data_IF_320444826814
#
_entry.id   IF_320444826814
#
_cell.length_a   1.000
_cell.length_b   1.000
_cell.length_c   1.000
_cell.angle_alpha   90.00
_cell.angle_beta   90.00
_cell.angle_gamma   90.00
#
_symmetry.space_group_name_H-M   'P 1'
#
loop_
_entity.id
_entity.type
_entity.pdbx_description
1 polymer ?
#
# COMPACT_ATOMS: atom_id res chain seq x y z
N UNK A 1 27.79 -9.30 -3.87
CA UNK A 1 26.14 -9.61 -3.48
C UNK A 1 25.23 -9.08 -3.76
N UNK A 2 25.46 -8.22 -2.69
CA UNK A 2 24.77 -6.62 -2.50
C UNK A 2 24.23 -6.05 -3.90
N UNK A 3 25.12 -5.21 -4.33
CA UNK A 3 24.91 -4.56 -5.55
C UNK A 3 23.89 -5.56 -6.79
N UNK A 4 24.48 -6.61 -7.21
CA UNK A 4 23.54 -7.79 -7.75
C UNK A 4 22.31 -7.65 -7.18
N UNK A 5 21.81 -7.69 -5.90
CA UNK A 5 20.50 -7.61 -5.64
C UNK A 5 19.97 -6.71 -5.84
N UNK A 6 20.35 -5.44 -5.27
CA UNK A 6 19.96 -4.21 -5.87
C UNK A 6 19.43 -3.85 -7.18
N UNK A 7 20.24 -4.12 -8.01
CA UNK A 7 20.29 -4.26 -9.74
C UNK A 7 19.28 -5.25 -10.09
N UNK A 8 19.31 -6.50 -9.66
CA UNK A 8 18.38 -7.19 -10.11
C UNK A 8 16.78 -6.55 -9.54
N UNK A 9 16.49 -6.20 -8.02
CA UNK A 9 15.58 -5.30 -7.85
C UNK A 9 14.89 -4.51 -8.56
N UNK A 10 15.84 -3.92 -8.43
CA UNK A 10 15.43 -2.42 -9.07
C UNK A 10 15.14 -2.52 -10.63
N UNK A 11 15.64 -3.68 -11.80
CA UNK A 11 15.61 -4.06 -12.68
C UNK A 11 13.85 -4.67 -12.85
N UNK A 12 13.70 -5.21 -12.29
CA UNK A 12 11.81 -5.81 -11.87
C UNK A 12 10.81 -4.86 -11.56
N UNK A 13 11.26 -3.76 -11.02
CA UNK A 13 10.79 -2.40 -10.64
C UNK A 13 10.08 -1.78 -12.00
N UNK A 14 11.51 -1.60 -12.50
CA UNK A 14 11.54 -1.05 -13.82
C UNK A 14 10.82 -1.70 -14.73
N UNK A 15 11.51 -2.61 -15.07
CA UNK A 15 11.30 -3.21 -16.34
C UNK A 15 10.45 -4.66 -16.05
N UNK A 16 9.41 -5.05 -15.66
CA UNK A 16 8.69 -5.93 -15.55
C UNK A 16 8.79 -7.12 -16.67
N UNK A 17 8.68 -8.31 -16.38
CA UNK A 17 8.11 -9.18 -17.34
C UNK A 17 7.01 -9.63 -17.45
N UNK A 18 5.94 -8.33 -16.96
CA UNK A 18 4.69 -8.83 -17.04
C UNK A 18 4.20 -7.13 -16.92
N UNK A 19 3.58 -6.47 -17.30
CA UNK A 19 2.70 -5.39 -17.28
C UNK A 19 1.93 -4.98 -16.01
N UNK A 20 1.64 -6.07 -15.33
CA UNK A 20 0.74 -6.03 -14.10
C UNK A 20 1.79 -5.78 -12.73
N UNK A 21 2.92 -5.80 -13.36
CA UNK A 21 3.87 -6.00 -11.96
C UNK A 21 4.95 -4.51 -12.01
N UNK A 22 5.43 -4.03 -11.32
CA UNK A 22 6.57 -2.96 -10.80
C UNK A 22 5.46 -1.74 -11.12
N UNK A 23 6.22 -0.54 -11.97
CA UNK A 23 5.79 0.36 -12.04
C UNK A 23 4.74 1.18 -13.30
N UNK A 24 4.84 -0.11 -14.45
CA UNK A 24 3.72 0.16 -15.37
C UNK A 24 2.53 -0.31 -14.69
N UNK A 25 2.23 -0.95 -13.56
CA UNK A 25 1.19 -1.79 -12.98
C UNK A 25 0.45 -0.22 -12.09
N UNK A 26 1.18 0.76 -11.94
CA UNK A 26 0.86 2.12 -11.39
C UNK A 26 0.10 2.54 -11.66
N UNK A 27 0.34 3.22 -13.04
CA UNK A 27 -0.11 3.78 -13.98
C UNK A 27 -1.56 3.41 -14.06
N UNK A 28 -1.92 2.04 -14.36
CA UNK A 28 -2.79 1.08 -14.47
C UNK A 28 -3.65 1.17 -13.37
N UNK A 29 -3.91 1.21 -11.98
CA UNK A 29 -3.75 1.34 -10.92
C UNK A 29 -4.68 2.36 -10.78
N UNK A 30 -3.99 3.51 -10.83
CA UNK A 30 -4.67 4.86 -10.81
C UNK A 30 -5.59 5.41 -11.43
N UNK A 31 -5.68 4.64 -12.86
CA UNK A 31 -6.36 4.72 -14.37
C UNK A 31 -7.99 4.30 -13.93
N UNK A 32 -7.73 2.56 -13.86
CA UNK A 32 -9.04 1.98 -13.15
C UNK A 32 -9.56 2.27 -12.05
N UNK A 33 -9.06 3.22 -11.22
CA UNK A 33 -9.76 3.72 -10.06
C UNK A 33 -11.05 4.73 -10.50
N UNK A 34 -10.73 5.12 -11.56
CA UNK A 34 -11.64 6.39 -11.91
C UNK A 34 -12.49 6.35 -12.87
N UNK A 35 -12.17 4.85 -13.78
CA UNK A 35 -11.96 4.43 -15.46
C UNK A 35 -13.82 3.85 -15.08
N UNK A 36 -14.78 4.87 -15.72
CA UNK A 36 -15.74 4.28 -15.08
C UNK A 36 -16.19 3.31 -16.50
N UNK A 37 -15.10 3.54 -17.96
CA UNK A 37 -15.92 2.94 -19.06
C UNK A 37 -15.08 1.49 -19.13
N UNK A 38 -14.03 0.81 -18.58
CA UNK A 38 -13.26 -0.19 -18.34
C UNK A 38 -13.89 -1.35 -17.47
N UNK A 39 -14.20 -2.15 -17.94
CA UNK A 39 -14.97 -3.42 -17.44
C UNK A 39 -13.76 -3.96 -16.35
N UNK A 40 -12.99 -3.35 -16.31
CA UNK A 40 -12.07 -4.02 -15.27
C UNK A 40 -11.64 -2.75 -14.51
N UNK A 41 -12.30 -1.09 -14.21
CA UNK A 41 -12.27 -0.32 -13.69
C UNK A 41 -13.09 -0.50 -12.27
N UNK A 42 -12.38 0.27 -11.54
CA UNK A 42 -13.19 0.03 -10.07
C UNK A 42 -14.94 0.41 -9.66
N UNK A 43 -15.59 0.93 -10.33
CA UNK A 43 -16.75 1.15 -10.72
C UNK A 43 -17.57 -0.10 -10.68
N UNK A 44 -17.02 -1.23 -11.92
CA UNK A 44 -17.47 -2.27 -12.27
C UNK A 44 -17.04 -3.41 -11.04
N UNK A 45 -16.25 -3.45 -11.22
CA UNK A 45 -14.82 -4.70 -10.48
C UNK A 45 -15.66 -4.71 -8.60
N UNK A 46 -15.43 -3.42 -7.95
CA UNK A 46 -15.77 -3.24 -6.70
C UNK A 46 -17.01 -1.88 -6.46
N UNK A 47 -18.43 -2.48 -7.13
CA UNK A 47 -19.59 -1.36 -6.75
C UNK A 47 -19.88 -1.25 -5.24
N UNK A 48 -20.14 -0.15 -5.47
CA UNK A 48 -20.46 0.87 -3.72
C UNK A 48 -20.83 -0.29 -3.23
N UNK A 49 -20.40 -0.62 -1.60
CA UNK A 49 -21.02 -1.48 -0.40
C UNK A 49 -19.83 -2.49 -0.05
N UNK A 50 -20.00 -4.05 -0.03
CA UNK A 50 -18.95 -4.74 0.69
C UNK A 50 -17.98 -4.59 -0.57
N UNK A 51 -18.35 -4.76 -1.61
CA UNK A 51 -16.97 -5.03 -2.54
C UNK A 51 -16.37 -3.88 -2.28
N UNK A 52 -16.48 -2.48 -2.50
CA UNK A 52 -15.94 -1.61 -2.50
C UNK A 52 -15.07 -1.34 -1.19
N UNK A 53 -15.55 -1.82 0.30
CA UNK A 53 -15.16 -1.68 1.55
C UNK A 53 -13.74 -2.29 1.36
N UNK A 54 -14.08 -3.58 1.05
CA UNK A 54 -13.02 -5.25 0.66
C UNK A 54 -11.36 -4.94 0.18
N UNK A 55 -12.08 -3.58 -1.09
CA UNK A 55 -11.02 -3.23 -1.97
C UNK A 55 -10.14 -2.27 -1.22
N UNK A 56 -10.32 -1.25 -0.59
CA UNK A 56 -10.36 0.41 0.23
C UNK A 56 -9.24 -0.60 0.98
N UNK A 57 -10.38 -1.58 2.33
CA UNK A 57 -9.53 -2.22 3.06
C UNK A 57 -8.62 -3.22 2.58
N UNK A 58 -8.37 -3.84 1.61
CA UNK A 58 -7.09 -4.72 0.85
C UNK A 58 -6.23 -3.13 0.64
N UNK A 59 -6.67 -2.36 -0.02
CA UNK A 59 -4.97 -1.13 -0.07
C UNK A 59 -4.76 -0.99 1.17
N UNK A 60 -5.30 -0.57 2.50
CA UNK A 60 -4.87 -0.50 3.88
C UNK A 60 -3.88 -1.73 4.38
N UNK A 61 -4.97 -2.72 4.29
CA UNK A 61 -3.74 -4.09 4.92
C UNK A 61 -2.83 -4.54 3.90
N UNK A 62 -2.52 -4.46 2.74
CA UNK A 62 -1.37 -4.73 1.78
C UNK A 62 -0.34 -3.67 2.15
N UNK A 63 -0.92 -2.64 2.23
CA UNK A 63 0.53 -1.70 2.62
C UNK A 63 0.56 -1.66 3.79
N UNK A 64 0.10 -1.80 5.07
CA UNK A 64 0.53 -1.59 6.43
C UNK A 64 0.88 -2.46 7.21
N UNK A 65 -0.32 -3.75 6.68
CA UNK A 65 -0.37 -4.81 7.58
C UNK A 65 -0.09 -6.46 7.39
N UNK A 66 0.34 -6.66 6.08
CA UNK A 66 0.28 -7.83 5.48
C UNK A 66 1.95 -8.32 5.32
N UNK A 67 2.41 -8.39 6.14
CA UNK A 67 3.73 -8.71 6.56
C UNK A 67 4.88 -7.68 5.69
N UNK A 68 4.50 -6.77 5.83
CA UNK A 68 5.29 -5.44 4.39
C UNK A 68 6.15 -4.60 5.67
N UNK A 69 6.02 -4.84 7.00
CA UNK A 69 6.89 -3.50 7.85
C UNK A 69 6.11 -2.60 8.00
N UNK A 70 5.42 -2.18 7.35
CA UNK A 70 4.15 -0.87 6.88
C UNK A 70 5.01 -0.28 5.49
N UNK A 71 4.20 1.00 5.22
CA UNK A 71 4.54 1.05 4.02
C UNK A 71 5.04 0.91 2.94
N UNK A 72 4.49 -0.27 2.39
CA UNK A 72 4.71 -1.51 1.27
C UNK A 72 6.22 -1.64 1.31
N UNK A 73 6.38 -1.63 2.25
CA UNK A 73 8.36 -2.60 2.44
C UNK A 73 9.34 -1.15 2.16
N UNK A 74 8.69 -0.11 2.20
CA UNK A 74 9.86 1.04 1.46
C UNK A 74 10.46 1.53 2.43
N UNK A 75 10.00 1.58 3.78
CA UNK A 75 10.77 1.69 5.44
C UNK A 75 11.50 0.69 5.54
N UNK A 76 11.24 -0.88 5.18
CA UNK A 76 12.42 -1.77 5.30
C UNK A 76 13.51 -2.16 4.49
N UNK A 77 13.05 -1.27 2.90
CA UNK A 77 14.05 -1.10 1.60
C UNK A 77 15.15 0.07 2.16
N UNK A 78 14.10 1.01 2.46
CA UNK A 78 15.50 2.43 3.00
C UNK A 78 16.61 1.91 4.30
N UNK A 79 16.15 1.11 5.20
CA UNK A 79 16.76 0.61 6.20
C UNK A 79 17.97 -0.62 5.50
N UNK A 80 17.42 -1.39 4.72
CA UNK A 80 18.50 -2.17 3.91
C UNK A 80 19.85 -1.07 2.89
N UNK A 81 18.81 -0.20 2.24
CA UNK A 81 19.95 0.93 1.50
C UNK A 81 21.06 1.33 2.57
N UNK A 82 20.72 1.79 3.69
CA UNK A 82 21.19 2.57 4.72
C UNK A 82 22.36 1.33 5.40
N UNK A 83 21.89 0.07 5.38
CA UNK A 83 23.01 -0.54 5.99
C UNK A 83 23.90 -1.15 4.83
N UNK A 84 23.74 -1.58 3.44
CA UNK A 84 24.08 -1.33 2.36
C UNK A 84 25.14 -0.32 2.08
N UNK A 85 24.83 1.22 2.11
CA UNK A 85 25.78 2.20 2.10
C UNK A 85 27.49 2.04 3.34
N UNK A 86 27.48 0.77 4.44
CA UNK A 86 27.85 1.38 5.09
C UNK A 86 29.08 -0.39 4.58
N UNK A 87 28.12 -1.38 4.46
CA UNK A 87 29.04 -2.58 4.10
C UNK A 87 29.65 -2.92 2.70
N UNK A 88 29.14 -1.89 1.78
CA UNK A 88 29.91 -1.69 0.90
C UNK A 88 30.42 -0.81 0.38
N UNK A 89 31.22 0.17 1.92
CA UNK A 89 31.63 1.46 1.59
C UNK A 89 30.96 2.70 0.63
N UNK A 90 29.48 2.52 -0.05
CA UNK A 90 28.88 3.36 -0.75
C UNK A 90 28.07 4.51 -0.20
N UNK A 91 28.38 5.05 0.26
CA UNK A 91 27.78 6.52 1.62
C UNK A 91 26.20 6.76 0.47
N UNK A 92 26.94 7.18 -1.05
CA UNK A 92 25.62 8.08 -1.86
C UNK A 92 24.41 6.82 -1.80
N UNK A 93 24.56 5.93 -0.89
CA UNK A 93 22.99 4.69 -1.61
C UNK A 93 22.21 5.74 0.17
N UNK A 94 22.82 6.21 1.72
CA UNK A 94 22.15 7.11 2.35
C UNK A 94 21.05 7.94 1.96
N UNK A 95 21.47 8.68 0.63
CA UNK A 95 20.78 9.14 -0.27
C UNK A 95 19.75 8.85 -1.12
N UNK A 96 19.81 7.74 -1.53
CA UNK A 96 18.44 6.90 -1.70
C UNK A 96 17.92 6.79 -0.84
N UNK A 97 18.39 5.93 0.38
CA UNK A 97 17.43 5.30 1.86
C UNK A 97 16.18 6.53 2.00
N UNK A 98 17.07 7.81 1.78
CA UNK A 98 15.93 9.01 2.36
C UNK A 98 15.03 8.95 1.22
N UNK A 99 15.16 8.98 -0.11
CA UNK A 99 14.44 9.01 -1.17
C UNK A 99 12.94 7.57 -0.76
N UNK A 100 13.74 6.30 -0.51
CA UNK A 100 12.56 5.33 0.07
C UNK A 100 12.00 5.78 0.98
N UNK A 101 12.47 6.57 2.17
CA UNK A 101 11.96 6.90 3.26
C UNK A 101 10.73 7.89 3.04
N UNK A 102 10.81 8.82 2.26
CA UNK A 102 9.98 9.56 1.70
C UNK A 102 8.65 9.18 0.92
N UNK A 103 8.92 8.31 0.18
CA UNK A 103 8.41 7.26 -0.49
C UNK A 103 7.32 6.62 0.59
N UNK A 104 8.02 6.14 1.96
CA UNK A 104 7.55 5.43 3.15
C UNK A 104 6.10 6.20 3.00
N UNK A 105 6.70 7.48 3.14
CA UNK A 105 5.57 8.05 3.53
C UNK A 105 4.36 8.33 3.20
N UNK A 106 4.57 8.48 2.05
CA UNK A 106 3.79 8.42 0.78
C UNK A 106 2.54 7.43 0.57
N UNK A 107 3.03 6.07 0.75
CA UNK A 107 2.54 5.03 0.53
C UNK A 107 1.68 4.85 2.04
N UNK A 108 2.05 5.09 3.18
CA UNK A 108 1.34 5.30 4.50
C UNK A 108 -0.12 6.53 4.31
N UNK A 109 0.48 7.56 3.73
CA UNK A 109 -0.67 8.22 3.40
C UNK A 109 -1.82 7.81 2.63
N UNK A 110 -1.13 7.16 1.44
CA UNK A 110 -2.44 6.79 0.71
C UNK A 110 -3.31 5.62 1.20
N UNK A 111 -2.71 4.67 2.19
CA UNK A 111 -3.05 3.80 2.96
C UNK A 111 -4.57 3.97 3.69
N UNK A 112 -3.77 5.56 4.55
CA UNK A 112 -5.00 5.45 5.16
C UNK A 112 -5.89 7.04 4.97
N UNK A 113 -5.79 6.68 3.42
CA UNK A 113 -6.77 7.86 2.89
C UNK A 113 -7.42 6.97 2.01
N UNK A 114 -7.35 5.54 1.54
CA UNK A 114 -8.14 4.48 1.41
C UNK A 114 -8.99 4.21 2.78
N UNK A 115 -8.93 4.76 4.13
CA UNK A 115 -9.79 4.50 5.08
C UNK A 115 -10.30 5.72 5.99
N UNK A 116 -10.85 6.55 5.41
CA UNK A 116 -10.49 7.90 5.81
C UNK A 116 -11.07 8.10 7.79
N UNK A 117 -10.26 8.93 8.58
CA UNK A 117 -10.66 8.96 9.88
C UNK A 117 -12.00 9.68 9.95
N UNK A 118 -12.42 10.39 8.80
CA UNK A 118 -13.47 11.15 9.05
C UNK A 118 -14.57 10.36 8.94
N UNK A 119 -14.86 8.80 8.28
CA UNK A 119 -15.36 7.76 8.47
C UNK A 119 -15.15 6.92 9.61
N UNK A 120 -15.94 7.04 10.63
CA UNK A 120 -16.09 6.14 11.98
C UNK A 120 -15.69 5.01 11.63
N UNK A 121 -16.80 4.24 10.67
CA UNK A 121 -16.03 2.59 10.40
C UNK A 121 -15.45 2.47 9.91
N UNK A 122 -15.01 3.28 8.73
CA UNK A 122 -13.45 3.00 8.38
C UNK A 122 -11.88 3.05 9.25
N UNK A 123 -12.06 4.35 9.92
CA UNK A 123 -11.04 4.10 11.08
C UNK A 123 -11.09 2.78 11.50
N UNK A 124 -12.61 2.54 12.62
CA UNK A 124 -12.57 1.20 13.19
C UNK A 124 -11.84 -0.28 12.71
N UNK A 125 -12.06 -0.32 11.18
CA UNK A 125 -11.41 -0.63 10.46
C UNK A 125 -10.10 -0.93 10.89
N UNK A 126 -9.43 -0.19 10.35
CA UNK A 126 -8.01 -0.19 10.55
C UNK A 126 -7.71 -0.18 11.78
N UNK A 127 -8.33 0.02 12.90
CA UNK A 127 -7.65 0.28 14.19
C UNK A 127 -7.80 -1.29 14.36
N UNK A 128 -8.81 -2.00 14.15
CA UNK A 128 -9.13 -4.09 14.26
C UNK A 128 -7.86 -4.60 13.65
N UNK A 129 -6.90 -3.92 12.49
CA UNK A 129 -6.14 -4.43 11.74
C UNK A 129 -4.76 -3.94 12.36
N UNK A 130 -4.44 -3.30 12.55
CA UNK A 130 -3.36 -2.95 13.40
C UNK A 130 -3.46 -3.72 14.84
N UNK A 131 -4.53 -3.76 15.41
CA UNK A 131 -4.86 -4.69 16.59
C UNK A 131 -4.57 -6.22 16.16
N UNK A 132 -4.69 -6.87 15.23
CA UNK A 132 -4.71 -7.67 15.35
C UNK A 132 -3.53 -8.35 14.40
N UNK A 133 -2.42 -7.45 14.07
CA UNK A 133 -1.37 -7.61 13.41
C UNK A 133 -0.37 -7.46 14.80
N UNK A 134 -0.71 -6.77 15.95
CA UNK A 134 -0.06 -6.29 17.34
C UNK A 134 -0.25 -7.75 18.28
N UNK A 135 -1.42 -8.22 17.81
CA UNK A 135 -1.80 -9.20 18.88
C UNK A 135 -0.90 -10.22 17.91
N UNK A 136 -1.23 -10.93 16.96
CA UNK A 136 0.11 -11.64 16.25
C UNK A 136 1.35 -11.69 16.51
N UNK A 137 2.22 -10.16 16.28
CA UNK A 137 3.30 -10.12 16.98
C UNK A 137 4.19 -10.58 18.01
N UNK A 138 2.91 -9.64 18.59
CA UNK A 138 3.55 -9.90 20.20
C UNK A 138 3.40 -10.94 21.32
N UNK A 139 2.02 -11.93 20.88
CA UNK A 139 1.57 -12.78 21.58
C UNK A 139 1.55 -13.97 20.87
N UNK A 140 1.26 -14.30 20.02
CA UNK A 140 1.35 -15.18 19.27
C UNK A 140 0.12 -15.61 19.42
N UNK A 141 0.52 -17.74 19.33
CA UNK A 141 -1.09 -18.48 20.23
C UNK A 141 -1.76 -18.28 21.22
N UNK A 142 -0.85 -17.43 22.23
CA UNK A 142 -1.73 -16.72 22.95
C UNK A 142 -2.89 -15.77 22.84
N UNK A 143 -2.75 -15.22 22.14
CA UNK A 143 -4.04 -14.46 21.04
C UNK A 143 -5.12 -14.40 20.84
N UNK A 144 -5.03 -15.76 20.11
CA UNK A 144 -6.23 -16.29 19.18
C UNK A 144 -7.29 -16.42 19.70
N UNK A 145 -8.06 -16.10 21.31
CA UNK A 145 -9.30 -15.43 21.83
C UNK A 145 -9.82 -14.07 21.06
N UNK A 146 -8.37 -13.64 21.23
CA UNK A 146 -8.77 -12.06 20.92
C UNK A 146 -8.77 -11.79 19.11
N UNK A 147 -7.53 -12.39 18.73
CA UNK A 147 -7.89 -12.30 16.98
C UNK A 147 -9.09 -12.79 16.83
N UNK A 148 -9.96 -13.87 17.08
CA UNK A 148 -11.11 -14.39 16.60
C UNK A 148 -12.41 -13.20 16.74
N UNK A 149 -12.23 -12.44 17.83
CA UNK A 149 -12.90 -11.18 18.52
C UNK A 149 -12.99 -10.38 17.05
N UNK A 150 -11.69 -9.90 17.44
CA UNK A 150 -11.29 -8.79 15.81
C UNK A 150 -11.97 -9.36 14.65
N UNK A 151 -11.66 -10.42 14.25
CA UNK A 151 -12.04 -10.88 12.71
C UNK A 151 -13.71 -10.86 12.66
N UNK A 152 -14.45 -11.50 14.37
CA UNK A 152 -15.73 -11.28 13.98
C UNK A 152 -16.17 -10.27 14.15
N UNK A 153 -15.56 -8.77 14.82
CA UNK A 153 -15.74 -7.61 14.36
C UNK A 153 -15.68 -7.17 13.28
N UNK A 154 -14.72 -7.59 12.02
CA UNK A 154 -14.02 -7.42 10.73
C UNK A 154 -15.19 -7.88 10.23
N UNK A 155 -15.81 -8.74 10.06
CA UNK A 155 -16.58 -9.11 9.10
C UNK A 155 -18.10 -8.99 9.76
N UNK A 156 -18.23 -8.57 10.69
CA UNK A 156 -19.96 -7.51 11.33
C UNK A 156 -19.49 -6.40 10.13
N UNK A 157 -18.46 -5.66 10.57
CA UNK A 157 -18.31 -4.11 9.71
C UNK A 157 -18.60 -4.39 7.94
N UNK A 158 -18.04 -5.47 7.65
CA UNK A 158 -17.72 -5.74 6.35
C UNK A 158 -19.88 -6.34 5.45
N UNK A 159 -20.08 -7.07 6.44
CA UNK A 159 -21.66 -7.27 6.28
C UNK A 159 -21.93 -6.28 6.37
N UNK A 160 -22.32 -5.04 7.22
CA UNK A 160 -22.81 -3.70 7.03
C UNK A 160 -22.83 -2.67 5.99
N UNK A 161 -21.84 -3.26 5.24
CA UNK A 161 -21.83 -2.32 4.06
C UNK A 161 -22.74 -2.85 2.86
N UNK A 162 -23.40 -3.87 2.69
CA UNK A 162 -24.44 -4.11 2.12
C UNK A 162 -25.84 -3.63 1.99
N UNK A 163 -26.10 -3.10 3.44
CA UNK A 163 -27.14 -2.34 3.13
C UNK A 163 -26.70 -0.83 3.64
N UNK A 164 -25.74 -0.32 4.50
CA UNK A 164 -25.46 0.72 4.74
C UNK A 164 -24.14 0.81 4.12
N UNK A 165 -23.24 1.40 2.87
CA UNK A 165 -22.53 1.99 2.70
C UNK A 165 -22.07 3.63 3.35
N UNK A 166 -21.09 3.90 3.83
CA UNK A 166 -21.22 5.21 4.47
C UNK A 166 -20.61 6.55 3.68
N UNK A 167 -20.31 6.50 2.72
CA UNK A 167 -20.10 7.13 1.64
C UNK A 167 -21.56 7.44 0.59
N UNK A 168 -21.92 8.55 0.31
CA UNK A 168 -22.93 8.72 -0.89
C UNK A 168 -21.89 8.38 -2.69
N UNK A 169 -22.66 8.72 -3.29
CA UNK A 169 -21.89 8.52 -5.01
C UNK A 169 -20.84 9.24 -4.89
N UNK A 170 -21.02 10.45 -4.74
CA UNK A 170 -20.43 11.95 -5.21
C UNK A 170 -18.84 11.68 -3.94
N UNK A 171 -19.05 11.63 -2.59
CA UNK A 171 -18.53 11.27 -2.05
C UNK A 171 -17.30 10.02 -2.58
N UNK A 172 -17.85 8.86 -2.68
CA UNK A 172 -17.00 7.79 -3.28
C UNK A 172 -16.63 8.50 -4.35
N UNK A 173 -17.30 8.96 -5.70
CA UNK A 173 -15.97 9.40 -6.54
C UNK A 173 -14.66 10.27 -6.16
N UNK A 174 -15.21 11.33 -4.98
CA UNK A 174 -14.17 11.84 -4.38
C UNK A 174 -13.31 11.31 -4.01
N UNK A 175 -13.44 10.08 -3.18
CA UNK A 175 -12.28 9.71 -2.58
C UNK A 175 -11.32 8.55 -3.76
N UNK A 176 -12.14 8.11 -4.35
CA UNK A 176 -11.37 7.22 -5.70
C UNK A 176 -10.51 8.27 -6.71
N UNK A 177 -11.12 9.13 -6.75
CA UNK A 177 -10.26 10.38 -7.82
C UNK A 177 -8.87 10.87 -6.53
N UNK A 178 -9.03 11.34 -5.40
CA UNK A 178 -7.65 11.17 -4.53
C UNK A 178 -7.37 10.32 -4.47
N UNK A 179 -7.46 8.95 -4.09
CA UNK A 179 -6.35 7.62 -4.21
C UNK A 179 -5.80 7.40 -5.28
N UNK A 180 -6.60 8.06 -6.61
CA UNK A 180 -5.98 7.56 -7.96
C UNK A 180 -4.79 8.72 -8.15
N UNK A 181 -5.05 9.79 -7.75
CA UNK A 181 -4.14 11.35 -7.49
C UNK A 181 -2.84 10.31 -6.81
N UNK A 182 -2.90 10.36 -5.62
CA UNK A 182 -2.17 10.03 -5.08
C UNK A 182 -0.95 8.60 -5.09
N UNK A 183 -1.80 7.29 -6.29
CA UNK A 183 -1.25 6.52 -7.03
C UNK A 183 -0.36 7.12 -8.07
N UNK A 184 -0.74 7.84 -8.55
CA UNK A 184 -0.19 8.94 -9.51
C UNK A 184 1.38 9.67 -9.17
N UNK A 185 1.14 10.24 -8.03
CA UNK A 185 2.57 11.20 -7.51
C UNK A 185 3.07 10.09 -6.70
N UNK A 186 3.10 8.59 -6.51
CA UNK A 186 3.42 7.87 -6.04
C UNK A 186 3.99 7.44 -7.19
N UNK A 187 4.05 6.84 -8.07
CA UNK A 187 4.52 6.49 -9.54
C UNK A 187 5.50 7.27 -9.85
N UNK A 188 5.59 8.26 -10.05
CA UNK A 188 6.57 9.22 -10.41
C UNK A 188 7.42 9.65 -9.13
N UNK A 189 7.29 9.00 -8.08
CA UNK A 189 8.08 9.17 -7.22
C UNK A 189 9.25 8.00 -7.08
N UNK A 190 8.48 6.87 -7.31
CA UNK A 190 9.37 5.58 -7.36
C UNK A 190 10.33 5.55 -8.48
N UNK A 191 9.54 5.98 -9.94
CA UNK A 191 10.48 5.96 -11.55
C UNK A 191 11.39 7.09 -11.27
N UNK A 192 11.76 8.29 -10.11
CA UNK A 192 12.66 8.58 -10.06
C UNK A 192 13.43 7.90 -9.26
N UNK A 193 13.47 7.80 -8.14
CA UNK A 193 14.61 7.29 -6.78
C UNK A 193 14.83 5.80 -7.65
N UNK A 194 14.02 4.59 -8.80
CA UNK A 194 14.53 3.61 -8.69
C UNK A 194 15.82 4.19 -9.90
N UNK A 195 15.38 5.23 -11.24
CA UNK A 195 16.43 6.00 -12.05
C UNK A 195 17.49 6.02 -11.43
N UNK A 196 17.64 7.14 -9.86
CA UNK A 196 18.59 7.42 -9.19
C UNK A 196 19.37 6.15 -9.06
N UNK A 197 18.72 5.23 -7.85
CA UNK A 197 19.63 3.80 -7.66
C UNK A 197 19.96 3.05 -8.68
N UNK A 198 19.44 2.90 -9.93
CA UNK A 198 20.32 2.40 -10.60
C UNK A 198 21.93 3.22 -11.01
N UNK A 199 21.81 4.64 -11.75
CA UNK A 199 22.80 5.21 -11.31
C UNK A 199 23.94 5.26 -10.41
N UNK A 200 23.20 4.88 -9.28
CA UNK A 200 24.40 4.89 -7.93
C UNK A 200 24.90 3.16 -7.94
N UNK A 201 24.18 2.75 -8.84
CA UNK A 201 24.92 0.89 -8.91
C UNK A 201 25.66 0.48 -10.06
N UNK A 202 25.25 1.68 -10.92
CA UNK A 202 26.11 1.45 -12.43
C UNK A 202 27.21 0.49 -12.37
#
# INVERSE_FOLDING_TARGET
AVIAGIKSGNSYLLKPPLKNFGLPAFEKWADLMTNTKDKKGWATVFPRGEKLFDALEGVFHYIETNNTGGSAFRSMYAAFLEEAAEAIRKPKLNDAAKQYRELAALWSKLSHSALPDSVKVFKEARELRLRKMQLFNLQGATALNEIKKVNARMVAIKTSMKEKFPLNEGETNALLSDLSKQVSEIHKVEVAAAIGLKKLVA
#
